data_IF_901859277373
#
_entry.id   IF_901859277373
#
_cell.length_a   1.000
_cell.length_b   1.000
_cell.length_c   1.000
_cell.angle_alpha   90.00
_cell.angle_beta   90.00
_cell.angle_gamma   90.00
#
_symmetry.space_group_name_H-M   'P 1'
#
loop_
_entity.id
_entity.type
_entity.pdbx_description
1 polymer ?
#
# COMPACT_ATOMS: atom_id res chain seq x y z
N UNK A 1 -22.09 -6.06 8.32
CA UNK A 1 -21.52 -4.73 9.52
C UNK A 1 -20.15 -5.19 8.88
N UNK A 2 -19.45 -6.25 9.17
CA UNK A 2 -17.88 -6.31 8.86
C UNK A 2 -17.40 -5.89 7.63
N UNK A 3 -18.35 -5.82 6.67
CA UNK A 3 -17.77 -5.12 5.11
C UNK A 3 -17.98 -3.74 5.58
N UNK A 4 -18.48 -2.68 6.21
CA UNK A 4 -18.69 -1.75 5.91
C UNK A 4 -16.75 -1.18 7.36
N UNK A 5 -16.78 -2.23 8.01
CA UNK A 5 -15.79 -1.57 8.57
C UNK A 5 -14.07 -1.32 7.95
N UNK A 6 -14.35 -3.19 7.30
CA UNK A 6 -12.99 -2.94 6.09
C UNK A 6 -13.31 -2.14 4.85
N UNK A 7 -14.39 -1.62 4.49
CA UNK A 7 -14.28 -0.58 3.38
C UNK A 7 -13.68 0.68 3.72
N UNK A 8 -13.90 0.87 4.91
CA UNK A 8 -13.69 2.29 5.76
C UNK A 8 -11.70 2.43 6.07
N UNK A 9 -11.45 1.23 6.33
CA UNK A 9 -9.88 1.25 6.73
C UNK A 9 -9.37 0.86 5.44
N UNK A 10 -9.93 0.27 4.15
CA UNK A 10 -8.98 -0.04 2.92
C UNK A 10 -10.03 1.47 2.50
N UNK A 11 -10.54 2.76 2.21
CA UNK A 11 -10.64 3.81 2.01
C UNK A 11 -9.25 4.94 2.29
N UNK A 12 -9.08 4.45 3.66
CA UNK A 12 -8.35 5.27 4.34
C UNK A 12 -6.78 5.13 4.71
N UNK A 13 -6.93 3.67 4.11
CA UNK A 13 -5.18 3.48 3.53
C UNK A 13 -5.02 3.78 2.03
N UNK A 14 -6.00 3.59 1.18
CA UNK A 14 -5.76 4.56 -0.17
C UNK A 14 -5.89 6.37 -0.20
N UNK A 15 -6.57 6.69 0.77
CA UNK A 15 -6.06 8.30 0.99
C UNK A 15 -5.01 8.24 1.29
N UNK A 16 -4.39 7.82 2.16
CA UNK A 16 -2.59 7.60 2.38
C UNK A 16 -1.75 7.54 1.73
N UNK A 17 -2.14 6.49 0.71
CA UNK A 17 -1.35 5.81 -0.11
C UNK A 17 -1.19 6.88 -1.14
N UNK A 18 -2.73 7.51 -1.73
CA UNK A 18 -1.97 8.97 -2.85
C UNK A 18 -2.15 10.40 -2.09
N UNK A 19 -1.40 10.25 -1.16
CA UNK A 19 -0.96 11.16 -0.69
C UNK A 19 0.63 11.02 -0.45
N UNK A 20 1.40 9.51 -0.64
CA UNK A 20 2.30 9.46 -0.71
C UNK A 20 3.17 9.51 -1.64
N UNK A 21 4.20 10.07 -2.16
CA UNK A 21 5.28 10.59 -3.66
C UNK A 21 5.51 9.03 -3.68
N UNK A 22 5.81 9.05 -5.12
CA UNK A 22 6.07 7.75 -5.66
C UNK A 22 7.53 7.27 -4.70
N UNK A 23 8.17 7.73 -4.23
CA UNK A 23 9.61 7.76 -3.42
C UNK A 23 9.16 7.24 -2.69
N UNK A 24 8.80 8.03 -1.82
CA UNK A 24 7.79 7.08 -0.56
C UNK A 24 6.85 6.15 -0.67
N UNK A 25 6.46 5.53 -1.44
CA UNK A 25 6.01 4.51 -2.08
C UNK A 25 7.03 3.70 -2.28
N UNK A 26 8.06 3.52 -2.97
CA UNK A 26 9.25 2.83 -3.10
C UNK A 26 9.79 2.22 -1.87
N UNK A 27 10.09 3.45 -0.89
CA UNK A 27 10.97 3.02 0.20
C UNK A 27 10.23 2.18 1.24
N UNK A 28 8.77 2.21 1.17
CA UNK A 28 7.79 1.66 2.42
C UNK A 28 8.01 0.27 1.83
N UNK A 29 7.88 -0.15 0.11
CA UNK A 29 7.86 -1.90 -0.31
C UNK A 29 9.15 -2.27 0.22
N UNK A 30 10.39 -1.27 -0.23
CA UNK A 30 11.59 -1.77 0.22
C UNK A 30 11.69 -2.12 1.50
N UNK A 31 11.20 -1.74 2.54
CA UNK A 31 11.21 -1.70 3.64
C UNK A 31 10.34 -2.83 4.41
N UNK A 32 9.34 -3.12 3.36
CA UNK A 32 8.46 -4.07 3.76
C UNK A 32 9.12 -5.73 3.51
N UNK A 33 10.03 -5.92 2.69
CA UNK A 33 10.76 -7.00 2.64
C UNK A 33 10.05 -6.93 0.79
N UNK A 34 9.98 -6.22 0.38
CA UNK A 34 10.14 -6.13 -1.23
C UNK A 34 11.47 -6.27 -1.92
N UNK A 35 11.65 -6.71 -2.83
CA UNK A 35 13.23 -6.77 -3.29
C UNK A 35 12.97 -5.16 -4.22
N UNK A 36 14.03 -4.36 -4.40
CA UNK A 36 14.04 -3.62 -5.24
C UNK A 36 13.96 -4.23 -7.05
N UNK A 37 14.47 -5.17 -7.51
CA UNK A 37 13.97 -5.58 -8.77
C UNK A 37 12.24 -5.53 -8.49
N UNK A 38 11.76 -6.54 -7.45
CA UNK A 38 10.38 -6.07 -7.67
C UNK A 38 9.71 -4.85 -7.91
N UNK A 39 10.39 -4.32 -7.39
CA UNK A 39 9.67 -2.65 -6.73
C UNK A 39 10.27 -2.13 -8.23
N UNK A 40 10.99 -2.04 -9.17
CA UNK A 40 11.47 -1.98 -10.51
C UNK A 40 10.78 -1.86 -11.80
N UNK A 41 10.32 -3.52 -11.48
CA UNK A 41 9.30 -4.38 -12.06
C UNK A 41 8.00 -3.51 -12.44
N UNK A 42 7.21 -3.12 -11.24
CA UNK A 42 5.87 -2.27 -10.83
C UNK A 42 5.47 -1.40 -11.62
N UNK A 43 4.55 -0.46 -12.13
CA UNK A 43 4.48 0.32 -12.52
C UNK A 43 3.51 1.17 -11.22
N UNK A 44 3.66 2.47 -11.51
CA UNK A 44 2.46 3.33 -9.96
C UNK A 44 1.84 2.67 -9.79
N UNK A 45 0.69 2.81 -10.33
CA UNK A 45 -0.21 1.78 -10.06
C UNK A 45 -0.47 0.72 -9.17
N UNK A 46 0.28 -0.35 -10.01
CA UNK A 46 1.04 -1.49 -8.72
C UNK A 46 1.44 -1.06 -7.75
N UNK A 47 1.98 -0.58 -7.65
CA UNK A 47 3.10 -0.18 -6.61
C UNK A 47 2.27 -0.02 -5.55
N UNK A 48 1.63 1.74 -5.64
CA UNK A 48 0.41 1.78 -4.78
C UNK A 48 -0.61 0.90 -4.45
N UNK A 49 -0.71 0.00 -5.19
CA UNK A 49 -1.76 -1.02 -4.38
C UNK A 49 -1.07 -1.90 -3.51
N UNK A 50 0.34 -2.26 -3.91
CA UNK A 50 1.13 -3.02 -3.39
C UNK A 50 1.30 -2.05 -1.86
N UNK A 51 1.69 -1.00 -1.77
CA UNK A 51 1.71 -0.83 -0.83
C UNK A 51 0.32 -0.41 0.35
N UNK A 52 -0.78 -0.47 -0.54
CA UNK A 52 -2.19 -0.28 0.19
C UNK A 52 -3.01 -1.66 0.84
N UNK A 53 -2.05 -2.92 0.18
CA UNK A 53 -2.48 -4.27 0.59
C UNK A 53 -1.59 -4.40 1.69
N UNK A 54 -0.39 -4.00 1.68
CA UNK A 54 0.42 -4.16 2.95
C UNK A 54 -0.03 -3.30 4.16
N UNK A 55 -0.61 -2.05 3.83
CA UNK A 55 -1.21 -1.05 4.71
C UNK A 55 -2.53 -1.62 5.35
N UNK A 56 -3.26 -2.36 4.95
CA UNK A 56 -4.31 -2.94 4.91
C UNK A 56 -4.21 -4.32 6.14
N UNK A 57 -3.43 -4.77 5.85
CA UNK A 57 -3.03 -6.02 6.32
C UNK A 57 -2.29 -5.92 7.55
N UNK A 58 -1.85 -4.80 7.81
CA UNK A 58 -0.97 -4.40 9.45
C UNK A 58 -2.36 -3.82 10.01
N UNK A 59 -3.45 -3.24 9.86
CA UNK A 59 -4.63 -2.13 10.11
C UNK A 59 -5.32 -3.13 10.32
N UNK A 60 -5.74 -4.45 9.82
CA UNK A 60 -6.69 -5.29 9.44
C UNK A 60 -6.59 -6.67 10.86
N UNK A 61 -5.74 -6.76 11.16
CA UNK A 61 -5.10 -7.74 12.42
C UNK A 61 -5.48 -6.95 13.36
#
# INVERSE_FOLDING_TARGET
MSHEVNDRVWEDVWEAVEQMSLEEVKEFLLSNLHSQEEVTRLNEGELREAVAEDMFNLRGV
#
